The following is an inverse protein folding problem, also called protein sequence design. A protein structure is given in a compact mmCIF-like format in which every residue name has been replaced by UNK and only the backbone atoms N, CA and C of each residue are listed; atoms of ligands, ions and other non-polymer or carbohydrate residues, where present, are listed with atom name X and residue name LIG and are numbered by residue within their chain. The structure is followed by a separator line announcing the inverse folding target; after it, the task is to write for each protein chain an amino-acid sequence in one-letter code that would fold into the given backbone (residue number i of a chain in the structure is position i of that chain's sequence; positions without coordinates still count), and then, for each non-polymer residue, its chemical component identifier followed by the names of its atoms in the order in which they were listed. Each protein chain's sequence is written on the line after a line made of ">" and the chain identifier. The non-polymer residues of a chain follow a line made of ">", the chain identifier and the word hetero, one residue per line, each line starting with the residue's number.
data_IF_823421481951
#
_entry.id   IF_823421481951
#
_cell.length_a   1.000
_cell.length_b   1.000
_cell.length_c   1.000
_cell.angle_alpha   90.00
_cell.angle_beta   90.00
_cell.angle_gamma   90.00
#
_symmetry.space_group_name_H-M   'P 1'
#
loop_
_entity.id
_entity.type
_entity.pdbx_description
1 polymer ?
#
# COMPACT_ATOMS: atom_id res chain seq x y z
N UNK A 1 -7.12 -38.32 -30.28
CA UNK A 1 -6.85 -36.83 -30.59
C UNK A 1 -6.98 -36.16 -29.29
N UNK A 2 -6.03 -35.75 -28.80
CA UNK A 2 -5.86 -34.95 -27.40
C UNK A 2 -5.63 -33.62 -27.58
N UNK A 3 -7.19 -33.16 -27.13
CA UNK A 3 -7.43 -31.81 -27.16
C UNK A 3 -6.48 -31.12 -25.76
N UNK A 4 -5.51 -30.18 -26.08
CA UNK A 4 -4.64 -29.55 -25.45
C UNK A 4 -5.58 -28.49 -25.17
N UNK A 5 -6.29 -28.38 -23.56
CA UNK A 5 -6.78 -26.95 -22.93
C UNK A 5 -5.46 -26.45 -22.51
N UNK A 6 -5.19 -25.02 -23.35
CA UNK A 6 -4.16 -23.96 -23.05
C UNK A 6 -5.38 -23.16 -22.23
N UNK A 7 -5.14 -23.38 -20.91
CA UNK A 7 -5.54 -22.25 -19.91
C UNK A 7 -4.36 -21.17 -19.94
N UNK A 8 -5.30 -19.98 -20.65
CA UNK A 8 -4.52 -18.68 -20.87
C UNK A 8 -4.51 -18.17 -19.76
N UNK A 9 -3.88 -18.25 -18.52
CA UNK A 9 -3.70 -17.30 -17.86
C UNK A 9 -3.81 -15.70 -17.91
N UNK A 10 -4.55 -14.87 -17.67
CA UNK A 10 -4.39 -13.45 -17.85
C UNK A 10 -3.73 -12.50 -17.20
N UNK A 11 -2.41 -12.16 -17.37
CA UNK A 11 -1.87 -11.34 -16.76
C UNK A 11 -2.41 -10.52 -15.61
N UNK A 12 -1.78 -10.09 -14.49
CA UNK A 12 -2.39 -9.37 -13.26
C UNK A 12 -2.53 -7.93 -14.32
N UNK A 13 -3.45 -7.51 -14.29
CA UNK A 13 -3.98 -5.99 -14.55
C UNK A 13 -3.08 -4.96 -13.51
N UNK A 14 -2.06 -4.68 -14.18
CA UNK A 14 -1.73 -3.06 -13.12
C UNK A 14 -2.73 -1.88 -13.08
N UNK A 15 -3.00 -2.28 -11.41
CA UNK A 15 -4.10 -1.48 -10.97
C UNK A 15 -3.09 0.73 -11.35
N UNK A 16 -3.57 1.47 -11.89
CA UNK A 16 -2.63 2.55 -11.66
C UNK A 16 -2.44 3.02 -9.84
N UNK A 17 -0.99 3.68 -10.34
CA UNK A 17 -0.70 4.23 -8.66
C UNK A 17 -1.60 5.24 -8.15
N UNK A 18 -1.70 5.07 -6.96
CA UNK A 18 -2.97 6.11 -6.34
C UNK A 18 -2.38 7.69 -6.85
N UNK A 19 -3.05 8.38 -6.76
CA UNK A 19 -2.34 9.72 -7.41
C UNK A 19 -2.03 10.43 -6.16
N UNK A 20 -1.05 11.01 -6.08
CA UNK A 20 -0.27 11.77 -4.90
C UNK A 20 0.75 10.76 -4.17
N UNK A 21 0.27 9.64 -4.09
CA UNK A 21 1.58 8.49 -3.89
C UNK A 21 2.61 8.62 -4.28
N UNK A 22 3.71 8.62 -3.96
CA UNK A 22 5.20 8.61 -4.16
C UNK A 22 6.10 7.22 -3.65
N UNK A 23 5.50 6.29 -2.83
CA UNK A 23 6.08 5.74 -1.86
C UNK A 23 4.51 5.01 -1.23
N UNK A 24 4.57 3.26 -1.16
CA UNK A 24 3.68 2.63 -0.71
C UNK A 24 4.29 1.45 -0.05
N UNK A 25 4.22 1.10 1.64
CA UNK A 25 4.91 0.21 2.04
C UNK A 25 3.46 -0.77 2.95
N UNK A 26 3.72 -2.42 2.82
CA UNK A 26 2.69 -3.04 3.06
C UNK A 26 3.16 -3.55 4.84
N UNK A 27 2.61 -3.83 5.49
CA UNK A 27 2.17 -3.84 6.52
C UNK A 27 1.81 -5.48 6.53
N UNK A 28 2.05 -6.13 7.65
CA UNK A 28 1.85 -7.63 8.18
C UNK A 28 0.26 -7.73 7.73
N UNK A 29 -0.73 -7.01 7.97
CA UNK A 29 -2.53 -7.70 7.97
C UNK A 29 -2.56 -6.51 6.59
N UNK A 30 -1.84 -6.75 5.55
CA UNK A 30 -2.45 -6.00 4.48
C UNK A 30 -2.80 -4.71 4.27
N UNK A 31 -2.40 -4.07 5.25
CA UNK A 31 -3.24 -2.89 5.26
C UNK A 31 -1.85 -2.14 4.23
N UNK A 32 -1.78 -0.75 4.32
CA UNK A 32 -0.79 -0.17 3.53
C UNK A 32 -0.54 1.11 4.64
N UNK A 33 0.98 1.64 4.61
CA UNK A 33 1.66 3.41 4.97
C UNK A 33 1.98 3.45 3.74
N UNK A 34 1.06 4.85 3.52
CA UNK A 34 1.36 5.66 2.13
C UNK A 34 1.89 6.93 1.98
N UNK A 35 2.73 6.93 1.30
CA UNK A 35 4.33 8.48 1.73
C UNK A 35 2.88 9.45 -0.04
N UNK A 36 2.84 10.51 0.77
CA UNK A 36 2.27 11.27 -0.19
C UNK A 36 3.16 12.46 -0.42
N UNK A 37 3.15 13.09 -1.92
CA UNK A 37 4.42 14.23 -2.06
C UNK A 37 4.19 15.45 -1.47
N UNK A 38 2.74 15.86 -0.87
CA UNK A 38 2.54 16.60 0.47
C UNK A 38 3.38 16.44 1.80
N UNK A 39 4.69 16.06 1.95
CA UNK A 39 5.27 15.53 3.09
C UNK A 39 4.20 14.58 3.88
N UNK A 40 3.35 14.26 3.85
CA UNK A 40 2.84 13.46 4.23
C UNK A 40 3.11 11.65 4.27
N UNK A 41 2.20 11.49 5.45
CA UNK A 41 2.16 8.87 5.56
C UNK A 41 1.13 9.21 6.30
N UNK A 42 0.51 8.07 5.53
CA UNK A 42 -0.67 7.85 6.55
C UNK A 42 -0.70 6.13 6.39
N UNK A 43 -1.01 5.70 7.69
CA UNK A 43 -1.66 4.06 7.41
C UNK A 43 -2.78 3.81 7.22
N UNK A 44 -3.22 2.95 6.31
CA UNK A 44 -4.49 2.82 6.37
C UNK A 44 -5.53 1.49 7.38
N UNK A 45 -4.50 0.47 8.10
CA UNK A 45 -4.68 -0.36 8.64
C UNK A 45 -5.50 0.75 10.21
N UNK A 46 -4.31 1.52 10.78
CA UNK A 46 -4.78 2.08 12.06
C UNK A 46 -5.52 3.56 12.45
N UNK A 47 -5.14 4.15 11.27
CA UNK A 47 -5.31 5.44 11.02
C UNK A 47 -4.26 6.50 11.30
N UNK A 48 -2.94 5.86 11.94
CA UNK A 48 -1.65 7.13 12.14
C UNK A 48 -1.11 7.48 11.13
N UNK A 49 -1.05 9.27 11.03
CA UNK A 49 -0.58 9.98 9.87
C UNK A 49 0.65 10.39 10.29
N UNK A 50 1.40 10.55 9.67
CA UNK A 50 2.91 12.06 9.79
C UNK A 50 3.04 12.92 9.10
N UNK A 51 2.81 14.02 9.54
CA UNK A 51 3.60 15.55 8.56
C UNK A 51 4.98 15.36 9.38
N UNK A 52 6.25 15.33 8.32
CA UNK A 52 7.44 15.25 7.98
C UNK A 52 8.39 16.33 7.20
N UNK A 53 8.62 17.26 7.10
CA UNK A 53 9.20 18.19 6.24
C UNK A 53 10.59 17.63 5.14
N UNK A 54 10.62 16.17 5.63
CA UNK A 54 11.99 15.03 5.31
C UNK A 54 11.33 13.95 4.79
N UNK A 55 11.24 13.61 3.40
CA UNK A 55 11.45 12.86 2.76
C UNK A 55 11.67 11.01 3.20
N UNK A 56 13.15 11.64 3.18
CA UNK A 56 13.96 10.18 4.19
C UNK A 56 12.99 9.71 5.49
N UNK A 57 13.13 10.73 6.38
CA UNK A 57 12.66 10.51 7.51
C UNK A 57 10.89 10.20 7.23
N UNK A 58 10.21 10.51 7.00
CA UNK A 58 8.87 9.73 6.61
C UNK A 58 8.57 8.48 5.89
N UNK A 59 9.96 8.07 4.95
CA UNK A 59 10.31 6.95 4.14
C UNK A 59 11.02 5.93 5.62
N UNK A 60 11.65 6.65 6.50
CA UNK A 60 12.38 5.80 7.93
C UNK A 60 10.65 5.33 8.86
N UNK A 61 9.93 6.23 9.25
CA UNK A 61 8.82 6.44 9.70
C UNK A 61 8.00 5.07 9.08
N UNK A 62 7.71 5.44 7.92
CA UNK A 62 6.41 4.35 7.16
C UNK A 62 7.26 3.20 7.33
N UNK A 63 8.09 2.66 6.78
CA UNK A 63 8.61 0.87 7.07
C UNK A 63 8.88 0.84 8.29
N UNK A 64 9.07 1.39 9.61
CA UNK A 64 9.29 0.79 10.59
C UNK A 64 7.00 1.01 10.96
N UNK A 65 6.77 1.33 10.73
CA UNK A 65 5.30 1.24 10.70
C UNK A 65 4.77 0.08 10.23
N UNK A 66 5.12 -0.07 9.02
CA UNK A 66 4.22 -1.48 8.15
C UNK A 66 4.81 -2.13 9.17
N UNK A 67 6.27 -2.71 9.47
CA UNK A 67 6.78 -4.26 10.27
C UNK A 67 5.79 -4.49 11.36
N UNK A 68 5.38 -3.34 11.95
CA UNK A 68 5.04 -3.64 13.12
C UNK A 68 3.33 -3.42 13.27
N UNK A 69 2.70 -2.59 12.01
CA UNK A 69 1.54 -2.09 12.67
C UNK A 69 0.67 -4.02 11.78
N UNK A 70 -0.30 -3.97 12.88
CA UNK A 70 -1.04 -5.71 12.88
C UNK A 70 -2.56 -4.96 12.81
N UNK A 71 -2.69 -3.64 12.62
CA UNK A 71 -4.31 -3.59 11.95
C UNK A 71 -5.08 -3.80 11.10
N UNK A 72 -5.66 -4.24 11.10
CA UNK A 72 -6.43 -4.56 9.74
C UNK A 72 -6.85 -3.44 8.66
N UNK A 73 -6.75 -3.16 7.68
CA UNK A 73 -7.65 -2.04 6.56
C UNK A 73 -9.01 -1.73 7.04
N UNK A 74 -9.57 -0.42 7.68
CA UNK A 74 -10.55 -0.21 8.41
C UNK A 74 -11.60 -0.24 7.27
N UNK A 75 -12.40 -1.06 7.05
CA UNK A 75 -13.76 -1.56 6.11
C UNK A 75 -14.11 -0.68 5.81
N UNK A 76 -14.11 1.12 6.21
CA UNK A 76 -14.59 1.81 4.97
C UNK A 76 -14.41 1.99 3.70
N UNK A 77 -15.15 1.82 2.64
CA UNK A 77 -14.63 1.85 1.26
C UNK A 77 -14.31 0.88 0.21
N UNK A 78 -15.01 0.20 0.10
CA UNK A 78 -15.08 -0.40 -0.51
C UNK A 78 -15.30 0.55 -2.02
N UNK A 79 -15.29 0.49 -3.06
CA UNK A 79 -15.98 1.20 -4.55
C UNK A 79 -17.12 0.74 -5.39
#
# INVERSE_FOLDING_TARGET
>A
MKNLFRRTTPAPATEPWPNGVIARYLTLASATVDIHDNETAACTGCGNDLTLGAESALRAWAQTHAEKCRALPRWEVAP
#
